data_IF_769325947879
#
_entry.id   IF_769325947879
#
_cell.length_a   1.000
_cell.length_b   1.000
_cell.length_c   1.000
_cell.angle_alpha   90.00
_cell.angle_beta   90.00
_cell.angle_gamma   90.00
#
_symmetry.space_group_name_H-M   'P 1'
#
loop_
_entity.id
_entity.type
_entity.pdbx_description
1 polymer ?
#
# COMPACT_ATOMS: atom_id res chain seq x y z
N UNK A 1 0.63 16.57 14.56
CA UNK A 1 -0.79 16.45 13.92
C UNK A 1 -1.81 15.99 15.05
N UNK A 2 -2.95 15.60 15.07
CA UNK A 2 -4.35 15.20 15.70
C UNK A 2 -3.86 13.51 15.48
N UNK A 3 -4.08 13.11 16.56
CA UNK A 3 -3.67 11.54 16.54
C UNK A 3 -3.96 10.56 15.85
N UNK A 4 -5.29 11.15 15.11
CA UNK A 4 -6.08 10.25 14.21
C UNK A 4 -5.47 9.81 12.41
N UNK A 5 -4.58 11.23 12.42
CA UNK A 5 -3.41 11.40 11.55
C UNK A 5 -2.53 9.98 11.34
N UNK A 6 -2.08 10.08 12.57
CA UNK A 6 -0.99 8.65 13.19
C UNK A 6 -1.50 7.56 13.68
N UNK A 7 -2.58 7.14 13.85
CA UNK A 7 -3.75 6.11 13.83
C UNK A 7 -3.65 5.73 12.28
N UNK A 8 -4.83 6.38 11.42
CA UNK A 8 -4.23 6.40 10.20
C UNK A 8 -2.74 5.78 9.24
N UNK A 9 -2.15 6.15 9.69
CA UNK A 9 -0.65 5.66 9.02
C UNK A 9 -0.42 3.62 9.35
N UNK A 10 -0.45 3.71 10.60
CA UNK A 10 -0.74 2.70 11.18
C UNK A 10 -1.81 1.76 10.71
N UNK A 11 -2.69 1.54 10.37
CA UNK A 11 -3.76 1.05 9.69
C UNK A 11 -3.30 0.76 8.19
N UNK A 12 -2.48 1.87 7.76
CA UNK A 12 -2.17 1.41 5.64
C UNK A 12 -0.86 0.47 6.09
N UNK A 13 -0.02 0.22 7.17
CA UNK A 13 1.08 -0.55 7.35
C UNK A 13 0.41 -1.66 7.78
N UNK A 14 -0.96 -2.20 8.17
CA UNK A 14 -1.76 -3.65 8.58
C UNK A 14 -1.96 -3.68 7.26
N UNK A 15 -2.61 -2.74 6.29
CA UNK A 15 -3.42 -3.37 5.46
C UNK A 15 -2.65 -3.35 4.04
N UNK A 16 -1.35 -3.33 3.79
CA UNK A 16 -0.28 -3.23 2.53
C UNK A 16 -0.15 -4.98 2.89
N UNK A 17 0.00 -5.24 3.70
CA UNK A 17 0.86 -7.13 4.09
C UNK A 17 -0.54 -7.86 3.66
N UNK A 18 -1.67 -7.22 4.81
CA UNK A 18 -2.75 -8.20 4.13
C UNK A 18 -3.22 -8.41 3.47
N UNK A 19 -3.42 -6.78 2.63
CA UNK A 19 -4.13 -7.18 1.42
C UNK A 19 -2.97 -8.00 0.08
N UNK A 20 -1.40 -8.19 0.33
CA UNK A 20 -0.52 -9.08 -0.45
C UNK A 20 -1.05 -10.25 0.07
N UNK A 21 -0.73 -10.82 1.04
CA UNK A 21 -1.17 -11.98 1.75
C UNK A 21 -2.57 -12.61 0.69
N UNK A 22 -3.52 -11.67 0.81
CA UNK A 22 -4.72 -12.16 0.86
C UNK A 22 -4.84 -11.93 -1.12
N UNK A 23 -4.20 -11.47 -1.25
CA UNK A 23 -3.53 -12.03 -3.23
C UNK A 23 -3.50 -12.93 -3.60
N UNK A 24 -2.12 -13.11 -2.85
CA UNK A 24 -1.62 -14.35 -3.33
C UNK A 24 -2.16 -16.10 -2.88
N UNK A 25 -2.77 -15.67 -1.51
CA UNK A 25 -3.54 -16.71 -1.43
C UNK A 25 -4.75 -17.16 -2.04
N UNK A 26 -5.32 -16.09 -2.76
CA UNK A 26 -6.79 -16.11 -3.58
C UNK A 26 -6.46 -16.59 -4.61
N UNK A 27 -4.83 -15.96 -5.52
CA UNK A 27 -4.64 -16.69 -7.08
C UNK A 27 -4.19 -17.53 -6.89
N UNK A 28 -3.73 -18.49 -5.75
CA UNK A 28 -3.43 -19.67 -6.01
C UNK A 28 -4.27 -20.59 -5.61
N UNK A 29 -5.41 -20.30 -5.02
CA UNK A 29 -6.67 -20.50 -5.28
C UNK A 29 -7.53 -20.97 -6.03
N UNK A 30 -7.70 -19.78 -6.88
CA UNK A 30 -8.01 -19.65 -8.38
C UNK A 30 -7.39 -20.48 -9.23
N UNK A 31 -6.24 -20.22 -9.58
CA UNK A 31 -4.92 -20.91 -10.21
C UNK A 31 -5.45 -22.60 -9.98
N UNK A 32 -5.45 -22.84 -8.65
CA UNK A 32 -5.89 -24.24 -8.59
C UNK A 32 -7.37 -25.09 -8.91
N UNK A 33 -7.81 -23.60 -8.92
CA UNK A 33 -9.53 -24.30 -9.63
C UNK A 33 -9.54 -24.53 -10.90
N UNK A 34 -8.68 -23.80 -11.59
CA UNK A 34 -8.78 -23.37 -13.08
C UNK A 34 -7.31 -23.14 -13.48
N UNK A 35 -6.88 -23.94 -13.73
CA UNK A 35 -5.03 -24.41 -14.27
C UNK A 35 -4.90 -23.60 -15.86
N UNK A 36 -5.75 -22.84 -16.22
CA UNK A 36 -5.42 -22.50 -17.78
C UNK A 36 -4.99 -21.16 -17.87
N UNK A 37 -4.17 -21.12 -18.73
CA UNK A 37 -2.86 -19.84 -19.20
C UNK A 37 -3.71 -18.49 -19.15
N UNK A 38 -4.65 -18.10 -19.06
CA UNK A 38 -5.68 -16.78 -19.17
C UNK A 38 -5.37 -16.73 -17.78
N UNK A 39 -5.93 -17.62 -16.56
CA UNK A 39 -5.57 -17.84 -14.89
C UNK A 39 -4.82 -17.35 -14.69
N UNK A 40 -3.25 -18.19 -15.37
CA UNK A 40 -1.96 -17.44 -14.42
C UNK A 40 -2.02 -16.20 -15.26
N UNK A 41 -1.81 -15.58 -16.21
CA UNK A 41 -1.62 -14.18 -16.62
C UNK A 41 -2.53 -13.42 -15.81
N UNK A 42 -4.13 -13.45 -15.42
CA UNK A 42 -4.43 -12.57 -15.00
C UNK A 42 -4.11 -12.55 -13.41
N UNK A 43 -3.41 -13.18 -12.48
CA UNK A 43 -3.16 -13.39 -11.72
C UNK A 43 -2.06 -12.92 -11.37
N UNK A 44 -1.15 -12.89 -12.50
CA UNK A 44 0.45 -12.81 -12.34
C UNK A 44 0.49 -11.43 -13.23
N UNK A 45 -0.74 -10.52 -13.06
CA UNK A 45 -0.24 -9.50 -13.83
C UNK A 45 -1.39 -8.73 -12.31
N UNK A 46 -2.03 -9.23 -11.83
CA UNK A 46 -2.72 -9.00 -10.29
C UNK A 46 -1.31 -8.63 -8.95
N UNK A 47 -0.80 -9.43 -9.48
CA UNK A 47 0.40 -9.52 -8.28
C UNK A 47 1.35 -8.71 -8.77
N UNK A 48 1.96 -8.21 -10.01
CA UNK A 48 2.54 -7.44 -10.34
C UNK A 48 2.55 -6.18 -10.40
N UNK A 49 0.94 -5.98 -10.48
CA UNK A 49 0.85 -3.93 -9.72
C UNK A 49 0.29 -3.60 -8.65
N UNK A 50 -0.18 -5.17 -7.81
CA UNK A 50 -0.49 -4.79 -6.08
C UNK A 50 0.65 -5.07 -4.95
N UNK A 51 1.89 -5.59 -5.77
CA UNK A 51 3.08 -5.72 -5.09
C UNK A 51 3.57 -4.29 -4.64
N UNK A 52 3.89 -3.80 -5.89
CA UNK A 52 4.45 -1.86 -5.76
C UNK A 52 3.34 -1.08 -4.94
N UNK A 53 2.29 -1.22 -4.79
CA UNK A 53 1.08 -0.31 -4.68
C UNK A 53 1.17 -0.74 -2.67
N UNK A 54 0.94 -2.07 -2.37
CA UNK A 54 1.36 -2.37 -1.03
C UNK A 54 2.65 -1.79 -0.35
N UNK A 55 3.73 -2.31 -1.22
CA UNK A 55 4.79 -1.24 -0.73
C UNK A 55 4.91 0.25 -0.50
N UNK A 56 3.90 0.84 -1.26
CA UNK A 56 3.99 2.19 -1.49
C UNK A 56 3.14 2.59 0.10
N UNK A 57 1.97 1.67 -0.02
CA UNK A 57 1.16 1.83 1.64
C UNK A 57 1.64 1.94 2.88
N UNK A 58 2.86 0.61 2.31
CA UNK A 58 3.80 0.50 3.63
C UNK A 58 4.79 1.78 4.20
N UNK A 59 4.83 1.99 2.79
CA UNK A 59 5.86 3.65 3.23
C UNK A 59 5.61 4.68 3.64
N UNK A 60 4.53 5.02 3.13
CA UNK A 60 3.33 5.61 3.28
C UNK A 60 2.93 5.85 4.88
N UNK A 61 2.07 4.68 5.32
CA UNK A 61 2.00 4.25 6.58
C UNK A 61 3.16 5.03 7.60
N UNK A 62 4.28 3.81 7.34
CA UNK A 62 5.44 4.23 8.20
C UNK A 62 5.80 5.96 8.29
N UNK A 63 5.73 6.85 7.28
CA UNK A 63 6.46 8.36 7.24
C UNK A 63 4.78 9.07 8.05
N UNK A 64 3.72 8.28 8.16
CA UNK A 64 3.39 9.05 8.91
C UNK A 64 3.06 8.51 10.05
N UNK A 65 3.64 7.32 10.65
CA UNK A 65 3.15 6.75 12.22
C UNK A 65 4.43 7.73 12.80
N UNK A 66 6.01 7.91 11.83
CA UNK A 66 6.65 8.40 12.45
C UNK A 66 6.54 10.07 12.52
N UNK A 67 5.58 10.89 11.71
CA UNK A 67 5.38 12.13 12.06
C UNK A 67 5.88 13.12 10.75
N UNK A 68 6.65 12.13 9.96
CA UNK A 68 7.53 12.89 9.02
C UNK A 68 6.06 13.87 7.81
N UNK A 69 4.37 13.82 8.17
CA UNK A 69 3.50 14.50 7.93
C UNK A 69 3.43 15.95 8.54
N UNK A 70 3.98 15.90 9.65
CA UNK A 70 3.08 16.27 10.88
C UNK A 70 2.95 17.90 10.53
N UNK A 71 3.76 18.60 9.85
CA UNK A 71 3.72 19.57 9.05
C UNK A 71 3.87 19.66 7.47
N UNK A 72 2.77 19.86 7.01
CA UNK A 72 2.66 19.78 5.27
C UNK A 72 2.79 21.59 4.88
N UNK A 73 3.75 22.28 3.73
CA UNK A 73 3.76 23.24 3.69
C UNK A 73 1.99 23.50 2.88
N UNK A 74 1.49 24.92 3.79
CA UNK A 74 -0.48 25.19 3.39
C UNK A 74 -0.15 25.88 2.56
N UNK A 75 1.35 26.78 2.27
CA UNK A 75 1.12 27.45 1.00
C UNK A 75 2.57 27.60 -0.11
N UNK A 76 2.73 27.80 -1.10
CA UNK A 76 3.63 27.76 -1.59
C UNK A 76 4.77 28.85 -1.35
N UNK A 77 4.05 29.58 -0.89
CA UNK A 77 5.25 30.58 0.13
C UNK A 77 5.95 30.17 1.20
N UNK A 78 5.83 29.13 1.29
CA UNK A 78 6.59 28.23 2.89
C UNK A 78 7.53 27.40 1.79
N UNK A 79 7.53 27.15 0.55
CA UNK A 79 8.38 26.35 0.19
C UNK A 79 9.54 27.38 -0.08
N UNK A 80 9.90 28.59 -0.24
CA UNK A 80 10.85 29.57 -0.53
C UNK A 80 11.95 29.47 0.50
N UNK A 81 12.79 28.87 1.33
CA UNK A 81 13.76 29.57 1.90
C UNK A 81 14.78 27.92 2.23
N UNK A 82 15.60 27.65 1.37
CA UNK A 82 16.65 26.86 1.53
C UNK A 82 17.23 26.31 0.37
#
# INVERSE_FOLDING_TARGET
MNQLKRYAGIIWILLGPLAAIYLVRTAMAEVAKKPVMDTYIQWGVFIVVFIPIALGMLLFGYFAWKGEYDHLPESSAEIEED
#
